data_IF_696454188731
#
_entry.id   IF_696454188731
#
_cell.length_a   1.000
_cell.length_b   1.000
_cell.length_c   1.000
_cell.angle_alpha   90.00
_cell.angle_beta   90.00
_cell.angle_gamma   90.00
#
_symmetry.space_group_name_H-M   'P 1'
#
loop_
_entity.id
_entity.type
_entity.pdbx_description
1 polymer ?
2 non-polymer ?
3 non-polymer ?
4 water ?
#
# COMPACT_ATOMS: atom_id res chain seq x y z
N UNK A 3 13.19 12.73 1.75
CA UNK A 3 13.40 11.27 1.76
C UNK A 3 12.61 10.49 2.81
N UNK A 4 12.12 9.28 2.61
CA UNK A 4 11.50 8.53 3.70
C UNK A 4 12.55 8.23 4.79
N UNK A 5 12.11 8.25 6.06
CA UNK A 5 12.96 7.82 7.15
C UNK A 5 12.85 6.30 7.34
N UNK A 6 13.86 5.81 8.08
CA UNK A 6 13.77 4.39 8.43
C UNK A 6 12.49 4.01 9.20
N UNK A 7 12.07 4.89 10.08
CA UNK A 7 10.86 4.64 10.86
C UNK A 7 9.63 4.61 9.94
N UNK A 8 9.60 5.53 8.94
CA UNK A 8 8.48 5.49 8.00
C UNK A 8 8.49 4.21 7.20
N UNK A 9 9.65 3.80 6.68
CA UNK A 9 9.68 2.56 5.92
C UNK A 9 9.22 1.37 6.76
N UNK A 10 9.68 1.32 8.00
CA UNK A 10 9.31 0.20 8.86
C UNK A 10 7.80 0.20 9.14
N UNK A 11 7.24 1.41 9.36
CA UNK A 11 5.79 1.44 9.64
C UNK A 11 4.96 1.09 8.40
N UNK A 12 5.44 1.55 7.25
CA UNK A 12 4.71 1.18 6.01
C UNK A 12 4.76 -0.33 5.83
N UNK A 13 5.94 -0.92 6.05
CA UNK A 13 6.10 -2.38 5.96
C UNK A 13 5.16 -3.10 6.94
N UNK A 14 5.12 -2.63 8.19
CA UNK A 14 4.29 -3.33 9.20
C UNK A 14 2.81 -3.27 8.89
N UNK A 15 2.37 -2.07 8.48
CA UNK A 15 0.93 -1.93 8.21
C UNK A 15 0.56 -2.80 7.01
N UNK A 16 1.37 -2.75 5.93
CA UNK A 16 1.12 -3.60 4.76
C UNK A 16 1.03 -5.04 5.16
N UNK A 17 2.00 -5.47 5.97
CA UNK A 17 2.14 -6.89 6.30
C UNK A 17 0.96 -7.41 7.11
N UNK A 18 0.24 -6.51 7.80
CA UNK A 18 -0.97 -6.95 8.54
C UNK A 18 -1.97 -7.62 7.63
N UNK A 19 -1.97 -7.18 6.36
CA UNK A 19 -2.98 -7.69 5.43
C UNK A 19 -2.40 -8.62 4.39
N UNK A 20 -1.13 -8.98 4.50
CA UNK A 20 -0.44 -9.96 3.63
C UNK A 20 -0.54 -11.30 4.36
N UNK A 21 -1.67 -11.97 4.12
CA UNK A 21 -1.91 -13.11 5.02
C UNK A 21 -0.91 -14.23 4.76
N UNK A 22 -0.51 -14.41 3.49
CA UNK A 22 0.45 -15.54 3.27
C UNK A 22 1.91 -15.13 3.35
N UNK A 23 2.17 -13.87 3.72
CA UNK A 23 3.54 -13.50 4.01
C UNK A 23 4.40 -13.38 2.80
N UNK A 24 3.85 -13.21 1.59
CA UNK A 24 4.70 -13.26 0.41
C UNK A 24 4.97 -11.88 -0.17
N UNK A 25 4.61 -10.82 0.55
CA UNK A 25 4.91 -9.48 0.11
C UNK A 25 3.89 -8.86 -0.82
N UNK A 26 2.73 -9.50 -0.89
CA UNK A 26 1.65 -8.94 -1.69
C UNK A 26 0.35 -8.90 -0.90
N UNK A 27 -0.46 -7.90 -1.29
CA UNK A 27 -1.82 -7.78 -0.77
C UNK A 27 -2.78 -7.62 -1.96
N UNK A 28 -4.08 -7.66 -1.68
CA UNK A 28 -5.04 -7.36 -2.73
C UNK A 28 -5.25 -5.85 -2.84
N UNK A 29 -5.63 -5.40 -4.05
CA UNK A 29 -5.95 -3.97 -4.20
C UNK A 29 -7.15 -3.62 -3.31
N UNK A 30 -8.08 -4.57 -3.05
CA UNK A 30 -9.22 -4.24 -2.21
C UNK A 30 -8.83 -3.96 -0.77
N UNK A 31 -7.62 -4.35 -0.32
CA UNK A 31 -7.13 -4.09 1.03
C UNK A 31 -6.24 -2.86 1.10
N UNK A 32 -6.00 -2.13 -0.01
CA UNK A 32 -5.12 -0.96 0.09
C UNK A 32 -5.72 0.09 1.01
N UNK A 33 -7.06 0.36 0.90
CA UNK A 33 -7.62 1.38 1.82
C UNK A 33 -7.44 0.95 3.27
N UNK A 34 -7.59 -0.34 3.56
CA UNK A 34 -7.46 -0.81 4.96
C UNK A 34 -6.05 -0.59 5.43
N UNK A 35 -5.05 -0.83 4.57
CA UNK A 35 -3.66 -0.53 4.95
C UNK A 35 -3.47 0.97 5.25
N UNK A 36 -4.03 1.84 4.37
CA UNK A 36 -3.84 3.27 4.55
C UNK A 36 -4.49 3.75 5.86
N UNK A 37 -5.68 3.19 6.13
CA UNK A 37 -6.35 3.55 7.41
C UNK A 37 -5.58 3.00 8.60
N UNK A 38 -4.91 1.86 8.45
CA UNK A 38 -4.08 1.33 9.52
C UNK A 38 -2.92 2.27 9.86
N UNK A 39 -2.51 3.06 8.86
CA UNK A 39 -1.47 4.07 9.04
C UNK A 39 -2.03 5.38 9.57
N UNK A 40 -3.36 5.45 9.81
CA UNK A 40 -3.93 6.70 10.35
C UNK A 40 -4.28 7.64 9.23
N UNK A 41 -4.20 7.22 7.97
CA UNK A 41 -4.59 8.12 6.88
C UNK A 41 -6.06 7.88 6.51
N UNK A 42 -6.62 8.80 5.72
CA UNK A 42 -8.03 8.70 5.36
C UNK A 42 -8.21 9.04 3.89
N UNK A 43 -7.65 8.23 2.97
CA UNK A 43 -7.82 8.56 1.54
C UNK A 43 -9.27 8.39 1.11
N UNK A 44 -9.62 9.18 0.11
CA UNK A 44 -10.92 9.03 -0.54
C UNK A 44 -10.86 7.88 -1.54
N UNK A 45 -12.04 7.40 -1.95
CA UNK A 45 -12.10 6.36 -2.98
C UNK A 45 -11.37 6.79 -4.23
N UNK A 46 -11.55 8.07 -4.57
CA UNK A 46 -10.81 8.69 -5.65
C UNK A 46 -9.30 8.54 -5.59
N UNK A 47 -8.81 8.96 -4.42
CA UNK A 47 -7.39 8.91 -4.17
C UNK A 47 -6.92 7.47 -4.17
N UNK A 48 -7.71 6.54 -3.60
CA UNK A 48 -7.41 5.11 -3.71
C UNK A 48 -7.33 4.61 -5.15
N UNK A 49 -8.28 4.99 -5.99
CA UNK A 49 -8.24 4.64 -7.42
C UNK A 49 -6.98 5.08 -8.13
N UNK A 50 -6.53 6.31 -7.91
CA UNK A 50 -5.28 6.86 -8.47
C UNK A 50 -4.07 6.05 -8.00
N UNK A 51 -4.03 5.72 -6.71
CA UNK A 51 -2.97 4.86 -6.20
C UNK A 51 -3.01 3.48 -6.87
N UNK A 52 -4.20 2.92 -6.98
CA UNK A 52 -4.30 1.56 -7.53
C UNK A 52 -3.85 1.58 -8.98
N UNK A 53 -4.16 2.69 -9.67
CA UNK A 53 -3.68 3.00 -11.00
C UNK A 53 -2.16 3.02 -11.05
N UNK A 54 -1.45 3.41 -10.01
CA UNK A 54 0.01 3.39 -10.04
C UNK A 54 0.57 2.02 -9.69
N UNK A 55 -0.03 1.32 -8.72
CA UNK A 55 0.65 0.11 -8.24
C UNK A 55 0.05 -1.16 -8.81
N UNK A 56 -1.05 -1.06 -9.54
CA UNK A 56 -1.63 -2.30 -10.10
C UNK A 56 -1.93 -1.93 -11.55
N UNK A 57 -0.90 -1.47 -12.27
CA UNK A 57 -1.18 -1.06 -13.67
C UNK A 57 -1.86 -2.15 -14.50
N UNK A 58 -1.50 -3.42 -14.21
CA UNK A 58 -2.02 -4.43 -15.15
C UNK A 58 -3.40 -4.85 -14.72
N UNK A 59 -3.92 -4.36 -13.59
CA UNK A 59 -5.29 -4.76 -13.29
C UNK A 59 -5.33 -6.20 -12.87
N UNK A 60 -4.35 -6.72 -12.12
CA UNK A 60 -4.56 -8.10 -11.67
C UNK A 60 -5.15 -8.11 -10.26
N UNK A 61 -5.26 -6.92 -9.65
CA UNK A 61 -5.93 -6.84 -8.34
C UNK A 61 -4.98 -7.14 -7.18
N UNK A 62 -3.67 -7.09 -7.42
CA UNK A 62 -2.64 -7.28 -6.40
C UNK A 62 -1.69 -6.10 -6.34
N UNK A 63 -1.06 -5.92 -5.16
CA UNK A 63 -0.07 -4.87 -4.94
C UNK A 63 1.09 -5.49 -4.19
N UNK A 64 2.30 -5.31 -4.73
CA UNK A 64 3.47 -5.78 -3.96
C UNK A 64 4.05 -4.66 -3.12
N UNK A 65 4.84 -5.04 -2.12
CA UNK A 65 5.37 -4.02 -1.21
C UNK A 65 6.30 -3.05 -1.90
N UNK A 66 7.20 -3.44 -2.78
CA UNK A 66 8.09 -2.42 -3.40
C UNK A 66 7.30 -1.30 -4.09
N UNK A 67 6.25 -1.68 -4.82
CA UNK A 67 5.46 -0.64 -5.51
C UNK A 67 4.63 0.17 -4.51
N UNK A 68 4.12 -0.46 -3.46
CA UNK A 68 3.41 0.30 -2.41
C UNK A 68 4.33 1.35 -1.80
N UNK A 69 5.58 0.95 -1.49
CA UNK A 69 6.51 1.84 -0.80
C UNK A 69 6.90 3.02 -1.70
N UNK A 70 7.23 2.77 -2.97
CA UNK A 70 7.62 3.96 -3.78
C UNK A 70 6.41 4.83 -4.00
N UNK A 71 5.21 4.29 -4.13
CA UNK A 71 4.10 5.23 -4.29
C UNK A 71 3.89 6.08 -3.06
N UNK A 72 4.08 5.45 -1.88
CA UNK A 72 3.97 6.26 -0.67
C UNK A 72 5.08 7.32 -0.58
N UNK A 73 6.32 6.95 -0.95
CA UNK A 73 7.39 7.93 -0.95
C UNK A 73 6.93 9.15 -1.73
N UNK A 74 6.28 8.86 -2.88
CA UNK A 74 5.85 9.95 -3.75
C UNK A 74 4.75 10.75 -3.06
N UNK A 75 3.85 10.07 -2.35
CA UNK A 75 2.73 10.75 -1.64
C UNK A 75 3.19 11.58 -0.45
N UNK A 76 4.23 11.15 0.29
CA UNK A 76 4.77 11.81 1.48
C UNK A 76 5.79 12.91 1.11
X LIG B 1 -1.26 -16.84 -3.94
X LIG B 1 -2.44 -16.90 -2.77
X LIG B 1 -0.02 -15.76 -3.61
X LIG B 1 -0.57 -18.62 -4.09
X LIG B 1 -2.08 -16.23 -5.67
X LIG C 1 5.65 -4.92 -8.69
X LIG D 1 0.24 -14.85 -1.88
#
# INVERSE_FOLDING_TARGET
ADQLTEEQIAEFKEAFSLFDKDGDGTITTKELGTVMRSLGQNPTEAELQDMINEVDADGNGTIDFPEFLTMMARKM
CAC AS O1 O2 C1 C2
ZN ZN
ZN ZN
#
